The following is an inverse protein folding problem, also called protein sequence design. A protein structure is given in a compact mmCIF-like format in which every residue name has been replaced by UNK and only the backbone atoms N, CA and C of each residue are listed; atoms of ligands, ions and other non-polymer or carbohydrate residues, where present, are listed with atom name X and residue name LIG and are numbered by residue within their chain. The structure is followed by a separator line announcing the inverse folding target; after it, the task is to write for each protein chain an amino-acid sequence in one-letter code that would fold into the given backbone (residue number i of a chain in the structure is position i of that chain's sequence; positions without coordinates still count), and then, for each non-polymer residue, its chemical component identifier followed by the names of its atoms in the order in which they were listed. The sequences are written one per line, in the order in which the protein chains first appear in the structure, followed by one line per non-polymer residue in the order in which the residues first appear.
data_IF_663341873724
#
_entry.id   IF_663341873724
#
_cell.length_a   1.000
_cell.length_b   1.000
_cell.length_c   1.000
_cell.angle_alpha   90.00
_cell.angle_beta   90.00
_cell.angle_gamma   90.00
#
_symmetry.space_group_name_H-M   'P 1'
#
loop_
_entity.id
_entity.type
_entity.pdbx_description
1 polymer ?
#
# COMPACT_ATOMS: atom_id res chain seq x y z
N UNK A 1 -78.46 -25.35 11.24
CA UNK A 1 -77.45 -24.27 11.69
C UNK A 1 -76.05 -24.64 10.74
N UNK A 2 -76.15 -24.06 9.65
CA UNK A 2 -75.09 -24.33 8.26
C UNK A 2 -74.71 -22.96 8.20
N UNK A 3 -73.16 -23.88 8.77
CA UNK A 3 -72.23 -22.39 8.42
C UNK A 3 -71.36 -22.34 6.73
N UNK A 4 -71.41 -20.85 6.05
CA UNK A 4 -71.36 -20.63 5.18
C UNK A 4 -70.08 -20.55 5.04
N UNK A 5 -69.14 -21.52 4.54
CA UNK A 5 -67.52 -20.98 4.39
C UNK A 5 -67.43 -20.28 2.82
N UNK A 6 -66.92 -19.53 2.93
CA UNK A 6 -66.43 -18.09 1.88
C UNK A 6 -65.85 -18.88 1.17
N UNK A 7 -65.75 -19.07 -0.37
CA UNK A 7 -64.95 -20.11 -0.98
C UNK A 7 -63.79 -19.00 -1.57
N UNK A 8 -63.42 -17.25 -1.23
CA UNK A 8 -62.49 -16.29 -1.23
C UNK A 8 -61.05 -16.26 -0.83
N UNK A 9 -60.98 -16.78 0.10
CA UNK A 9 -59.89 -16.45 1.20
C UNK A 9 -58.72 -17.58 1.38
N UNK A 10 -58.71 -18.44 0.63
CA UNK A 10 -57.25 -19.15 0.44
C UNK A 10 -56.21 -19.22 -0.77
N UNK A 11 -56.40 -18.23 -1.62
CA UNK A 11 -55.93 -18.16 -2.66
C UNK A 11 -54.88 -17.39 -2.83
N UNK A 12 -54.96 -16.12 -2.61
CA UNK A 12 -54.74 -15.13 -2.14
C UNK A 12 -53.45 -14.90 -0.94
N UNK A 13 -53.45 -15.42 0.28
CA UNK A 13 -52.47 -15.86 0.81
C UNK A 13 -51.26 -16.88 0.75
N UNK A 14 -51.49 -17.36 0.04
CA UNK A 14 -50.38 -18.49 -0.98
C UNK A 14 -49.58 -17.30 -2.00
N UNK A 15 -50.31 -16.78 -2.63
CA UNK A 15 -49.39 -16.02 -4.02
C UNK A 15 -49.00 -14.64 -3.51
N UNK A 16 -49.55 -13.87 -2.25
CA UNK A 16 -48.81 -13.11 -1.57
C UNK A 16 -47.54 -13.41 -1.38
N UNK A 17 -47.34 -14.75 -0.60
CA UNK A 17 -46.42 -15.38 0.40
C UNK A 17 -45.14 -15.60 -0.81
N UNK A 18 -45.23 -15.83 -2.46
CA UNK A 18 -44.55 -16.69 -3.18
C UNK A 18 -44.11 -15.61 -4.24
N UNK A 19 -45.06 -14.43 -4.46
CA UNK A 19 -44.17 -12.98 -4.47
C UNK A 19 -43.79 -12.17 -3.31
N UNK A 20 -43.86 -12.39 -2.49
CA UNK A 20 -42.96 -12.02 -1.38
C UNK A 20 -41.50 -12.30 -1.65
N UNK A 21 -41.44 -13.37 -1.18
CA UNK A 21 -40.08 -14.62 -1.51
C UNK A 21 -39.57 -14.41 -2.88
N UNK A 22 -40.24 -13.75 -3.90
CA UNK A 22 -39.80 -13.83 -4.68
C UNK A 22 -38.81 -12.05 -5.22
N UNK A 23 -39.14 -11.38 -4.38
CA UNK A 23 -39.18 -10.02 -4.15
C UNK A 23 -38.20 -10.08 -2.50
N UNK A 24 -37.47 -10.77 -2.08
CA UNK A 24 -36.33 -10.86 -1.41
C UNK A 24 -35.36 -11.71 -2.19
N UNK A 25 -34.87 -10.26 -3.03
CA UNK A 25 -34.02 -10.67 -4.40
C UNK A 25 -32.95 -10.30 -2.80
N UNK A 26 -32.24 -11.20 -2.47
CA UNK A 26 -30.61 -10.84 -1.81
C UNK A 26 -30.00 -9.52 -2.36
N UNK A 27 -30.33 -8.83 -1.76
CA UNK A 27 -29.43 -8.01 -1.77
C UNK A 27 -27.91 -8.45 -1.97
N UNK A 28 -27.32 -7.97 -2.72
CA UNK A 28 -26.00 -8.55 -3.08
C UNK A 28 -25.55 -8.34 -1.53
N UNK A 29 -24.88 -9.39 -0.65
CA UNK A 29 -24.54 -9.40 0.48
C UNK A 29 -22.86 -8.81 0.42
N UNK A 30 -22.65 -7.03 0.01
CA UNK A 30 -21.70 -6.92 0.15
C UNK A 30 -20.47 -7.13 1.38
N UNK A 31 -19.33 -7.65 0.82
CA UNK A 31 -18.24 -8.12 1.69
C UNK A 31 -18.14 -6.96 2.85
N UNK A 32 -18.32 -7.52 4.15
CA UNK A 32 -18.11 -6.29 5.34
C UNK A 32 -16.92 -5.30 4.48
N UNK A 33 -17.30 -4.06 4.67
CA UNK A 33 -15.64 -2.82 4.67
C UNK A 33 -15.19 -2.92 5.51
N UNK A 34 -13.90 -2.42 5.39
CA UNK A 34 -12.74 -2.41 6.22
C UNK A 34 -12.26 -0.88 6.37
N UNK A 35 -12.57 -0.40 7.85
CA UNK A 35 -12.72 0.59 8.45
C UNK A 35 -11.30 0.86 8.85
N UNK A 36 -10.04 1.65 8.21
CA UNK A 36 -8.78 1.56 9.15
C UNK A 36 -8.76 3.13 9.15
N UNK A 37 -9.16 3.94 8.53
CA UNK A 37 -8.32 5.16 8.63
C UNK A 37 -9.67 6.25 8.67
N UNK A 38 -9.33 7.41 9.48
CA UNK A 38 -10.17 8.53 9.71
C UNK A 38 -11.31 8.77 8.46
N UNK A 39 -10.63 9.47 7.41
CA UNK A 39 -11.52 9.47 6.18
C UNK A 39 -12.74 9.10 6.13
N UNK A 40 -12.83 7.95 6.48
CA UNK A 40 -13.70 6.55 6.21
C UNK A 40 -14.97 7.12 7.03
N UNK A 41 -16.05 7.66 7.02
CA UNK A 41 -17.25 8.21 7.97
C UNK A 41 -18.38 7.26 7.69
N UNK A 42 -18.81 6.75 6.65
CA UNK A 42 -19.79 5.55 5.95
C UNK A 42 -19.73 5.00 4.91
N UNK A 43 -20.49 3.68 4.84
CA UNK A 43 -20.21 2.84 4.42
C UNK A 43 -20.67 3.43 2.78
N UNK A 44 -19.93 2.86 1.79
CA UNK A 44 -20.76 3.03 0.52
C UNK A 44 -18.82 3.20 -0.66
N UNK A 45 -18.59 3.23 -1.58
CA UNK A 45 -17.74 4.26 -2.58
C UNK A 45 -17.37 5.05 -2.37
N UNK A 46 -15.94 5.64 -2.08
CA UNK A 46 -15.56 6.58 -2.61
C UNK A 46 -15.52 7.37 -1.15
N UNK A 47 -16.00 7.14 0.04
CA UNK A 47 -15.88 7.82 1.06
C UNK A 47 -14.60 7.84 1.62
N UNK A 48 -13.42 7.96 0.93
CA UNK A 48 -11.82 8.44 1.43
C UNK A 48 -11.39 9.07 0.30
N UNK A 49 -11.44 10.19 -0.18
CA UNK A 49 -11.49 11.20 -1.36
C UNK A 49 -10.03 11.46 -1.65
N UNK A 50 -9.68 11.51 -0.60
CA UNK A 50 -8.41 12.56 -0.41
C UNK A 50 -6.94 11.10 -0.01
N UNK A 51 -7.54 9.99 0.46
CA UNK A 51 -6.88 8.90 0.72
C UNK A 51 -6.63 8.47 -1.03
N UNK A 52 -7.70 8.31 -1.74
CA UNK A 52 -7.63 7.62 -2.98
C UNK A 52 -7.17 8.69 -3.93
N UNK A 53 -7.04 10.07 -3.90
CA UNK A 53 -6.57 11.09 -4.93
C UNK A 53 -4.69 11.31 -4.52
N UNK A 54 -4.40 11.40 -2.94
CA UNK A 54 -2.92 10.95 -3.28
C UNK A 54 -2.32 9.84 -3.50
N UNK A 55 -3.06 8.88 -3.62
CA UNK A 55 -2.21 7.82 -4.73
C UNK A 55 -1.43 7.98 -5.92
N UNK A 56 -2.38 9.74 -6.85
CA UNK A 56 -1.85 9.48 -7.46
C UNK A 56 -0.42 9.90 -7.96
N UNK A 57 0.16 10.43 -6.54
CA UNK A 57 1.64 10.96 -6.55
C UNK A 57 2.30 9.15 -6.39
N UNK A 58 2.29 8.21 -6.00
CA UNK A 58 2.80 6.99 -6.41
C UNK A 58 2.68 6.70 -7.91
N UNK A 59 1.89 7.49 -9.04
CA UNK A 59 1.91 7.11 -10.62
C UNK A 59 2.76 8.09 -11.13
N UNK A 60 2.72 9.68 -10.16
CA UNK A 60 3.37 10.40 -11.18
C UNK A 60 5.01 10.30 -10.87
N UNK A 61 5.12 9.57 -9.55
CA UNK A 61 6.66 9.28 -9.19
C UNK A 61 7.32 7.76 -10.30
N UNK A 62 5.99 6.95 -10.41
CA UNK A 62 6.81 5.49 -11.29
C UNK A 62 6.84 6.15 -12.64
N UNK A 63 6.00 7.46 -13.20
CA UNK A 63 5.82 7.88 -14.73
C UNK A 63 7.34 8.29 -14.81
N UNK A 64 7.66 9.71 -14.26
CA UNK A 64 8.51 10.02 -13.79
C UNK A 64 10.03 9.42 -13.90
N UNK A 65 9.97 8.03 -12.79
CA UNK A 65 11.32 7.21 -12.74
C UNK A 65 11.51 6.49 -14.42
N UNK A 66 10.22 6.26 -14.96
CA UNK A 66 10.11 5.18 -16.22
C UNK A 66 11.09 6.25 -17.49
N UNK A 67 10.83 7.46 -17.23
CA UNK A 67 11.47 7.92 -18.04
C UNK A 67 12.88 8.65 -18.26
N UNK A 68 13.50 8.35 -17.34
CA UNK A 68 14.99 7.83 -16.95
C UNK A 68 15.82 7.42 -18.21
N UNK A 69 17.09 8.21 -18.20
CA UNK A 69 17.68 6.95 -19.09
C UNK A 69 18.50 5.88 -19.19
N UNK A 70 18.78 5.24 -17.90
CA UNK A 70 19.47 4.16 -17.50
C UNK A 70 18.55 3.71 -16.82
N UNK A 71 18.18 2.70 -17.41
CA UNK A 71 17.28 1.32 -16.76
C UNK A 71 17.78 0.47 -16.53
N UNK A 72 17.69 -0.70 -15.79
CA UNK A 72 17.78 -2.34 -15.43
C UNK A 72 16.41 -2.96 -15.29
N UNK A 73 16.72 -4.27 -15.70
CA UNK A 73 15.42 -5.44 -15.26
C UNK A 73 15.02 -4.70 -13.63
N UNK A 74 15.81 -4.55 -12.53
CA UNK A 74 15.61 -3.95 -10.99
C UNK A 74 15.21 -2.88 -11.63
N UNK A 75 15.45 -1.81 -11.94
CA UNK A 75 14.82 -0.24 -12.30
C UNK A 75 13.16 -0.70 -12.78
N UNK A 76 13.18 -1.43 -13.54
CA UNK A 76 11.78 -1.87 -14.39
C UNK A 76 10.72 -2.25 -13.17
N UNK A 77 11.36 -3.47 -12.19
CA UNK A 77 10.25 -4.19 -11.11
C UNK A 77 10.09 -3.31 -10.01
N UNK A 78 11.33 -2.08 -9.23
CA UNK A 78 10.59 -1.39 -8.41
C UNK A 78 9.99 -0.58 -9.52
N UNK A 79 9.83 0.24 -9.94
CA UNK A 79 8.23 0.89 -10.90
C UNK A 79 7.61 0.43 -10.96
N UNK A 80 7.69 -1.17 -11.52
CA UNK A 80 5.71 -1.91 -11.57
C UNK A 80 5.40 -1.98 -10.05
N UNK A 81 6.30 -2.07 -9.48
CA UNK A 81 5.97 -2.32 -7.77
C UNK A 81 5.24 -1.23 -7.15
N UNK A 82 6.00 0.27 -7.83
CA UNK A 82 5.46 1.85 -7.21
C UNK A 82 4.02 1.99 -7.66
N UNK A 83 3.96 1.51 -9.07
CA UNK A 83 2.66 1.49 -10.00
C UNK A 83 1.35 0.97 -9.57
N UNK A 84 1.89 -0.46 -9.13
CA UNK A 84 0.98 -1.58 -8.29
C UNK A 84 0.74 -0.90 -6.72
N UNK A 85 1.52 -0.30 -6.41
CA UNK A 85 0.96 0.58 -4.86
C UNK A 85 -0.03 1.34 -5.36
N UNK A 86 0.18 2.43 -6.45
CA UNK A 86 -0.45 3.57 -6.57
C UNK A 86 -1.63 2.96 -6.87
N UNK A 87 -2.05 2.01 -7.88
CA UNK A 87 -3.13 1.30 -8.27
C UNK A 87 -4.25 0.59 -7.21
N UNK A 88 -3.39 -0.06 -6.35
CA UNK A 88 -4.11 -1.65 -5.28
C UNK A 88 -4.38 -0.45 -4.23
N UNK A 89 -3.41 0.67 -3.71
CA UNK A 89 -3.97 1.56 -2.76
C UNK A 89 -5.05 2.58 -3.26
N UNK A 90 -5.35 3.05 -3.87
CA UNK A 90 -6.35 3.85 -4.83
C UNK A 90 -7.70 2.74 -4.66
N UNK A 91 -7.47 1.54 -4.88
CA UNK A 91 -8.61 0.81 -5.56
C UNK A 91 -9.02 0.42 -3.96
N UNK A 92 -8.27 0.18 -3.08
CA UNK A 92 -8.30 0.19 -1.77
C UNK A 92 -9.44 1.21 -0.97
N UNK A 93 -8.64 2.50 -0.80
CA UNK A 93 -9.45 3.69 -0.33
C UNK A 93 -10.43 3.70 -1.27
N UNK A 94 -11.23 3.36 -2.27
CA UNK A 94 -12.34 3.56 -3.18
C UNK A 94 -13.12 2.34 -2.67
N UNK A 95 -12.61 1.27 -2.30
CA UNK A 95 -13.90 0.02 -2.24
C UNK A 95 -13.81 -0.62 -0.95
N UNK A 96 -12.65 -0.38 0.01
CA UNK A 96 -12.17 -1.03 1.22
C UNK A 96 -12.79 -2.29 1.27
N UNK A 97 -12.45 -3.54 0.53
CA UNK A 97 -12.46 -4.63 0.83
C UNK A 97 -11.24 -5.61 0.97
N UNK A 98 -11.17 -6.84 1.65
CA UNK A 98 -10.39 -7.35 1.71
C UNK A 98 -9.33 -7.84 0.36
N UNK A 99 -10.45 -7.93 -0.84
CA UNK A 99 -9.54 -8.39 -2.17
C UNK A 99 -8.33 -6.82 -2.37
N UNK A 100 -9.38 -5.64 -2.20
CA UNK A 100 -8.36 -4.28 -2.12
C UNK A 100 -7.35 -3.91 -1.44
N UNK A 101 -7.45 -5.19 0.13
CA UNK A 101 -6.34 -4.48 0.55
C UNK A 101 -5.37 -5.38 0.28
N UNK A 102 -5.45 -6.60 -0.17
CA UNK A 102 -4.61 -7.24 -0.65
C UNK A 102 -3.71 -6.58 -1.69
N UNK A 103 -4.42 -5.93 -2.88
CA UNK A 103 -4.23 -5.39 -3.72
C UNK A 103 -2.92 -4.38 -3.05
N UNK A 104 -2.99 -3.41 -2.22
CA UNK A 104 -2.27 -2.55 -1.61
C UNK A 104 -1.68 -3.16 -0.72
N UNK A 105 -1.44 -3.96 0.05
CA UNK A 105 -0.23 -4.73 0.87
C UNK A 105 0.56 -5.53 -0.32
N UNK A 106 0.45 -6.11 -0.83
CA UNK A 106 1.01 -7.16 -1.91
C UNK A 106 2.42 -6.32 -2.68
N UNK A 107 1.42 -5.47 -3.49
CA UNK A 107 2.59 -4.92 -4.14
C UNK A 107 3.98 -3.89 -3.05
N UNK A 108 3.50 -3.44 -1.92
CA UNK A 108 4.54 -2.66 -0.76
C UNK A 108 5.56 -4.06 -0.54
N UNK A 109 5.02 -5.06 -0.24
CA UNK A 109 5.98 -6.26 0.46
C UNK A 109 6.70 -6.20 -0.96
N UNK A 110 6.40 -6.42 -1.79
CA UNK A 110 6.77 -7.02 -2.71
C UNK A 110 8.34 -5.77 -3.38
N UNK A 111 7.54 -4.47 -3.24
CA UNK A 111 8.81 -3.34 -2.96
C UNK A 111 9.88 -3.09 -2.55
N UNK A 112 9.19 -3.68 -0.94
CA UNK A 112 10.09 -4.00 -0.33
C UNK A 112 11.36 -4.94 -0.09
N UNK A 113 11.26 -6.15 -0.43
CA UNK A 113 11.88 -7.21 -1.00
C UNK A 113 13.10 -7.18 -1.72
N UNK A 114 12.45 -6.19 -2.99
CA UNK A 114 13.03 -5.84 -4.28
C UNK A 114 14.15 -5.09 -3.54
N UNK A 115 13.71 -3.78 -2.81
CA UNK A 115 14.65 -2.97 -2.38
C UNK A 115 15.70 -3.25 -1.37
N UNK A 116 15.41 -4.21 -0.53
CA UNK A 116 16.01 -5.23 -0.04
C UNK A 116 17.45 -6.04 -1.23
N UNK A 117 16.93 -7.10 -1.93
CA UNK A 117 17.62 -7.65 -2.89
C UNK A 117 18.79 -6.38 -3.80
N UNK A 118 18.17 -5.20 -4.33
CA UNK A 118 18.80 -4.12 -5.17
C UNK A 118 19.86 -3.69 -4.10
N UNK A 119 19.59 -3.18 -3.30
CA UNK A 119 20.60 -2.59 -2.26
C UNK A 119 21.67 -3.51 -1.67
N UNK A 120 21.42 -4.59 -1.50
CA UNK A 120 22.71 -5.41 -0.30
C UNK A 120 23.02 -5.97 -1.22
N UNK A 121 22.41 -7.13 -3.06
CA UNK A 121 22.77 -8.11 -3.48
C UNK A 121 23.32 -6.96 -4.79
N UNK A 122 22.65 -6.12 -5.53
CA UNK A 122 23.68 -5.19 -6.63
C UNK A 122 24.66 -4.66 -6.04
N UNK A 123 23.93 -3.42 -5.32
CA UNK A 123 25.20 -1.94 -4.97
C UNK A 123 26.01 -2.52 -3.82
N UNK A 124 26.15 -3.46 -2.42
CA UNK A 124 26.72 -4.01 -1.51
C UNK A 124 27.50 -4.60 -1.92
N UNK A 125 26.79 -5.75 -3.05
CA UNK A 125 28.10 -7.14 -3.47
C UNK A 125 28.04 -8.20 -2.06
N UNK A 126 26.86 -7.96 -1.34
CA UNK A 126 26.56 -8.78 -0.42
C UNK A 126 26.32 -10.45 -1.34
N UNK A 127 26.63 -11.87 -0.66
CA UNK A 127 26.42 -13.11 -0.77
C UNK A 127 24.65 -13.19 -0.96
N UNK A 128 23.92 -13.95 -1.73
CA UNK A 128 22.95 -13.86 -2.07
C UNK A 128 22.03 -14.47 -1.45
N UNK A 129 22.93 -15.85 -0.54
CA UNK A 129 22.06 -15.96 0.39
C UNK A 129 21.66 -15.28 1.74
N UNK A 130 22.95 -14.74 2.20
CA UNK A 130 23.12 -13.22 3.62
C UNK A 130 21.38 -12.46 3.09
N UNK A 131 21.40 -11.90 1.83
CA UNK A 131 20.20 -11.48 1.02
C UNK A 131 19.28 -11.89 1.51
N UNK A 132 18.70 -13.24 1.02
CA UNK A 132 17.54 -13.92 1.59
C UNK A 132 17.38 -14.43 3.05
N UNK A 133 18.16 -14.60 4.01
CA UNK A 133 18.17 -14.41 5.54
C UNK A 133 17.92 -12.96 6.07
N UNK A 134 18.50 -11.69 5.52
CA UNK A 134 18.18 -10.56 5.71
C UNK A 134 16.05 -10.55 5.04
N UNK A 135 16.06 -10.88 3.65
CA UNK A 135 14.76 -10.40 3.73
C UNK A 135 13.85 -11.46 4.07
N UNK A 136 14.25 -12.99 4.53
CA UNK A 136 13.26 -13.35 5.83
C UNK A 136 13.23 -12.99 6.81
N UNK A 137 14.23 -12.26 7.33
CA UNK A 137 14.27 -11.70 8.68
C UNK A 137 13.11 -10.64 8.83
N UNK A 138 13.14 -9.46 7.41
CA UNK A 138 12.77 -8.76 7.58
C UNK A 138 11.18 -8.93 7.68
N UNK A 139 10.57 -10.08 6.72
CA UNK A 139 9.22 -10.44 7.09
C UNK A 139 8.99 -10.97 7.88
N UNK A 140 9.72 -11.60 8.59
CA UNK A 140 9.12 -12.55 10.05
C UNK A 140 9.27 -11.64 11.05
N UNK A 141 9.57 -10.48 11.21
CA UNK A 141 10.46 -9.60 12.07
C UNK A 141 8.62 -8.37 12.00
N UNK A 142 8.67 -8.35 10.85
CA UNK A 142 7.05 -7.67 10.45
C UNK A 142 6.12 -7.92 11.16
N UNK A 143 6.39 -9.49 10.67
CA UNK A 143 5.05 -10.10 10.89
C UNK A 143 4.47 -10.53 12.25
N UNK A 144 5.70 -10.70 13.59
CA UNK A 144 5.53 -10.98 14.77
C UNK A 144 5.58 -9.79 15.41
N UNK A 145 5.45 -8.62 15.05
CA UNK A 145 5.28 -6.80 15.52
C UNK A 145 3.94 -6.72 15.62
N UNK A 146 3.08 -6.14 17.03
CA UNK A 146 1.89 -6.13 17.26
C UNK A 146 1.13 -5.56 16.35
N UNK A 147 0.01 -5.62 15.69
CA UNK A 147 -0.63 -5.00 14.63
C UNK A 147 -1.25 -3.40 15.09
N UNK A 148 -1.24 -3.20 16.36
CA UNK A 148 -1.94 -2.28 17.31
C UNK A 148 -0.82 -1.30 17.42
N UNK A 149 0.85 -1.61 17.55
CA UNK A 149 1.38 -0.92 17.60
C UNK A 149 1.86 0.50 16.64
N UNK A 150 2.07 1.55 16.31
CA UNK A 150 1.66 2.81 15.92
C UNK A 150 1.09 2.59 14.77
N UNK A 151 -0.32 1.89 15.17
CA UNK A 151 -1.42 2.07 13.95
C UNK A 151 -1.13 1.43 13.03
N UNK A 152 -0.31 0.02 12.99
CA UNK A 152 0.14 -1.06 12.08
C UNK A 152 1.14 -0.21 11.47
N UNK A 153 1.94 0.77 11.97
CA UNK A 153 2.92 1.19 11.04
C UNK A 153 4.42 0.71 11.84
N UNK A 154 4.19 -0.12 12.60
CA UNK A 154 5.48 -1.06 13.24
C UNK A 154 6.08 -1.86 12.66
N UNK A 155 4.90 -2.40 11.81
CA UNK A 155 5.59 -3.45 10.46
C UNK A 155 6.72 -3.28 9.93
N UNK A 156 6.83 -1.36 9.66
CA UNK A 156 7.50 -1.38 8.29
C UNK A 156 8.89 -0.91 9.07
N UNK A 157 9.24 -0.92 10.51
CA UNK A 157 10.80 0.20 10.86
C UNK A 157 11.62 -1.61 10.86
N UNK A 158 11.31 -2.59 10.34
CA UNK A 158 12.57 -3.72 9.79
C UNK A 158 13.21 -3.13 8.83
N UNK A 159 12.23 -2.31 7.73
CA UNK A 159 12.68 -2.14 5.97
C UNK A 159 13.33 -0.98 6.35
N UNK A 160 12.94 -0.06 7.72
CA UNK A 160 13.40 1.24 7.40
C UNK A 160 15.11 0.98 8.01
N UNK A 161 15.01 -0.04 9.12
CA UNK A 161 16.37 -0.17 9.56
C UNK A 161 17.44 -0.69 8.57
N UNK A 162 16.72 -1.39 7.60
CA UNK A 162 17.69 -2.09 6.75
C UNK A 162 18.01 -0.61 5.51
N UNK A 163 17.20 0.07 5.41
CA UNK A 163 17.22 1.51 4.42
C UNK A 163 18.36 2.00 4.88
N UNK A 164 18.22 2.40 6.42
CA UNK A 164 19.10 2.99 6.83
C UNK A 164 20.27 2.46 7.05
N UNK A 165 20.84 2.00 7.20
CA UNK A 165 21.78 0.75 7.29
C UNK A 165 23.11 0.27 5.53
N UNK A 166 21.86 0.34 4.57
CA UNK A 166 22.18 0.08 3.46
C UNK A 166 22.68 2.04 3.24
N UNK A 167 22.02 2.61 3.57
CA UNK A 167 22.28 4.37 3.34
C UNK A 167 23.69 4.62 4.08
N UNK A 168 23.91 4.42 5.07
CA UNK A 168 25.50 4.41 5.66
C UNK A 168 26.43 3.57 5.12
N UNK A 169 26.04 2.34 4.76
CA UNK A 169 26.95 1.21 3.86
C UNK A 169 27.57 2.19 2.78
N UNK A 170 26.47 2.58 1.85
CA UNK A 170 27.19 3.17 0.31
C UNK A 170 28.36 4.37 0.39
N UNK A 171 28.72 3.96 -0.91
CA UNK A 171 29.67 4.97 -1.14
C UNK A 171 28.77 6.39 -1.57
N UNK A 172 30.00 7.23 -1.02
CA UNK A 172 29.73 9.16 -1.24
C UNK A 172 28.99 8.75 -2.78
N UNK A 173 28.07 9.78 -2.96
CA UNK A 173 27.79 10.13 -4.62
C UNK A 173 26.30 10.32 -3.92
N UNK A 174 25.81 10.69 -5.17
CA UNK A 174 24.55 10.74 -6.18
C UNK A 174 23.15 9.72 -5.29
N UNK A 175 23.89 8.47 -5.92
CA UNK A 175 22.92 7.50 -5.12
C UNK A 175 22.89 7.20 -3.56
N UNK A 176 23.77 7.54 -2.69
CA UNK A 176 23.81 7.70 -1.37
C UNK A 176 22.90 8.64 -0.75
N UNK A 177 22.84 9.84 -1.42
CA UNK A 177 22.46 11.40 -1.17
C UNK A 177 21.34 10.66 -1.41
N UNK A 178 20.24 10.15 -2.29
CA UNK A 178 18.93 9.73 -2.51
C UNK A 178 18.18 8.77 -1.48
N UNK A 179 19.40 8.01 -0.77
CA UNK A 179 18.66 6.63 0.21
C UNK A 179 18.95 7.53 1.44
N UNK A 180 20.30 8.82 1.56
CA UNK A 180 20.16 9.62 3.37
C UNK A 180 18.26 10.26 2.96
N UNK A 181 18.23 10.80 1.87
CA UNK A 181 16.70 11.24 1.77
C UNK A 181 15.57 10.76 2.45
N UNK A 182 15.43 9.24 1.69
CA UNK A 182 14.61 8.50 1.92
C UNK A 182 14.59 7.93 2.94
N UNK A 183 15.84 7.88 3.99
CA UNK A 183 15.71 7.43 5.17
C UNK A 183 15.87 8.51 6.10
N UNK A 184 15.24 9.51 6.13
CA UNK A 184 15.38 11.03 7.01
C UNK A 184 14.04 11.05 6.74
N UNK A 185 12.93 11.07 5.10
CA UNK A 185 11.33 11.10 5.39
C UNK A 185 10.60 9.99 5.45
N UNK A 186 11.47 8.99 5.53
CA UNK A 186 10.22 7.59 5.78
C UNK A 186 9.89 7.57 7.17
N UNK A 187 10.66 7.61 8.45
CA UNK A 187 9.84 8.37 9.53
C UNK A 187 8.82 9.75 9.97
N UNK A 188 9.27 10.36 9.15
CA UNK A 188 8.12 11.60 9.12
C UNK A 188 7.13 11.08 8.51
N UNK A 189 7.09 10.30 7.20
CA UNK A 189 5.63 9.52 6.62
C UNK A 189 5.03 8.70 7.42
N UNK A 190 5.59 7.54 8.33
CA UNK A 190 5.40 6.64 9.40
C UNK A 190 4.31 7.54 10.17
N UNK A 191 4.93 8.68 10.75
CA UNK A 191 4.10 9.17 11.61
C UNK A 191 2.98 9.99 11.05
N UNK A 192 3.00 10.11 10.09
CA UNK A 192 1.56 10.53 9.86
C UNK A 192 0.29 9.48 9.42
N UNK A 193 0.67 8.48 9.36
CA UNK A 193 -0.11 7.17 9.40
C UNK A 193 -0.30 6.54 10.48
N UNK A 194 0.32 6.80 11.27
CA UNK A 194 0.51 6.21 13.21
C UNK A 194 -0.10 7.19 13.60
N UNK A 195 -0.45 8.24 13.50
CA UNK A 195 -1.25 9.30 14.53
C UNK A 195 -2.64 9.40 13.41
N UNK A 196 -2.93 8.88 12.71
CA UNK A 196 -4.23 9.35 11.64
C UNK A 196 -5.42 9.49 12.77
N UNK A 197 -5.52 7.71 13.00
CA UNK A 197 -6.68 7.51 14.60
C UNK A 197 -6.94 8.18 15.32
N UNK A 198 -5.77 8.71 15.87
CA UNK A 198 -5.34 9.28 16.93
C UNK A 198 -5.78 11.22 16.71
N UNK A 199 -5.98 11.68 15.69
CA UNK A 199 -5.96 12.83 15.26
C UNK A 199 -7.98 13.07 14.84
N UNK A 200 -8.53 11.52 14.35
CA UNK A 200 -10.01 11.82 14.16
C UNK A 200 -11.02 12.82 14.19
N UNK A 201 -10.73 12.82 16.05
CA UNK A 201 -11.87 14.42 16.47
C UNK A 201 -11.51 15.42 15.99
N UNK A 202 -10.01 15.94 16.14
CA UNK A 202 -9.25 17.19 15.64
C UNK A 202 -9.26 17.24 14.11
N UNK A 203 -9.10 16.50 13.42
CA UNK A 203 -8.95 16.50 11.97
C UNK A 203 -9.84 15.47 11.42
N UNK A 204 -11.36 15.21 10.99
CA UNK A 204 -12.14 14.08 10.14
C UNK A 204 -11.55 14.07 9.26
N UNK A 205 -10.60 14.31 8.42
CA UNK A 205 -9.92 13.91 7.10
C UNK A 205 -8.61 12.46 7.45
N UNK A 206 -8.67 12.70 8.76
CA UNK A 206 -7.36 12.38 9.08
C UNK A 206 -6.03 13.11 8.59
N UNK A 207 -5.10 11.88 9.00
CA UNK A 207 -3.30 12.60 8.02
C UNK A 207 -3.07 11.31 7.20
N UNK A 208 -3.55 10.30 6.95
CA UNK A 208 -3.69 9.33 6.08
C UNK A 208 -2.95 9.64 4.70
N UNK A 209 -3.46 10.43 3.97
CA UNK A 209 -3.36 10.87 2.44
C UNK A 209 -1.59 11.56 2.83
N UNK A 210 -1.30 12.32 3.87
CA UNK A 210 -0.02 12.25 3.61
C UNK A 210 0.86 11.56 4.02
N UNK A 211 0.57 10.17 4.33
CA UNK A 211 1.64 9.26 4.42
C UNK A 211 1.90 8.45 2.50
N UNK A 212 0.77 8.43 1.92
CA UNK A 212 0.98 8.19 0.50
C UNK A 212 1.75 9.70 0.17
N UNK A 213 1.71 10.62 -0.24
CA UNK A 213 2.29 11.86 -0.26
C UNK A 213 4.24 11.53 -0.37
N UNK A 214 4.01 11.21 1.03
CA UNK A 214 5.39 11.38 1.28
C UNK A 214 6.21 10.23 1.66
N UNK A 215 5.22 8.62 0.94
CA UNK A 215 6.06 7.67 1.11
C UNK A 215 6.22 7.54 -0.49
N UNK A 216 5.02 7.94 -1.18
CA UNK A 216 5.61 8.37 -3.04
C UNK A 216 6.75 8.76 -3.01
N UNK A 217 7.22 9.90 -2.31
CA UNK A 217 8.69 10.73 -2.46
C UNK A 217 9.62 9.97 -1.95
N UNK A 218 9.42 8.85 -0.75
CA UNK A 218 10.39 8.23 -0.48
C UNK A 218 10.88 7.04 -1.58
N UNK A 219 9.99 6.21 -1.96
CA UNK A 219 10.22 5.54 -2.85
C UNK A 219 10.80 6.01 -4.38
N UNK A 220 10.24 7.21 -4.19
CA UNK A 220 10.78 7.60 -5.49
C UNK A 220 12.47 8.26 -5.63
N UNK A 221 12.60 8.51 -4.28
CA UNK A 221 14.21 8.34 -4.12
C UNK A 221 15.24 6.85 -3.95
N UNK A 222 14.39 6.09 -3.42
CA UNK A 222 15.12 4.60 -3.08
C UNK A 222 15.40 4.34 -4.95
N UNK A 223 14.44 4.34 -5.56
CA UNK A 223 14.29 3.82 -6.89
C UNK A 223 15.61 4.79 -8.10
N UNK A 224 15.09 6.25 -7.42
CA UNK A 224 16.44 7.11 -8.16
C UNK A 224 17.85 6.99 -7.49
N UNK A 225 17.69 6.51 -6.16
CA UNK A 225 19.23 6.01 -5.57
C UNK A 225 19.62 4.81 -6.82
N UNK A 226 19.13 3.33 -7.02
CA UNK A 226 19.05 2.86 -8.15
C UNK A 226 19.96 3.67 -9.51
N UNK A 227 19.18 4.37 -9.80
CA UNK A 227 19.15 4.56 -11.51
C UNK A 227 20.43 5.63 -11.62
N UNK A 228 20.61 6.24 -9.93
CA UNK A 228 21.81 6.95 -9.98
C UNK A 228 23.32 6.21 -9.96
N UNK A 229 22.93 5.00 -9.73
CA UNK A 229 24.51 3.59 -9.28
C UNK A 229 24.68 3.84 -10.80
N UNK A 230 23.42 3.42 -11.48
CA UNK A 230 23.93 3.08 -13.06
C UNK A 230 24.34 4.23 -13.94
N UNK A 231 23.98 5.29 -13.82
CA UNK A 231 24.56 6.46 -14.20
C UNK A 231 26.08 6.54 -13.92
N UNK A 232 26.36 6.33 -12.66
CA UNK A 232 27.81 6.66 -11.94
C UNK A 232 29.20 5.36 -12.65
N UNK A 233 28.78 4.14 -12.43
CA UNK A 233 29.24 3.38 -12.77
C UNK A 233 29.25 3.02 -14.65
N UNK A 234 28.37 3.70 -15.07
CA UNK A 234 28.40 4.11 -16.38
C UNK A 234 29.45 5.26 -16.87
N UNK A 235 29.65 5.83 -16.29
CA UNK A 235 30.92 7.20 -16.40
C UNK A 235 32.19 7.02 -16.11
N UNK A 236 32.67 5.91 -14.79
CA UNK A 236 33.84 5.08 -14.43
C UNK A 236 34.23 4.25 -15.31
N UNK A 237 33.19 3.45 -16.35
CA UNK A 237 33.92 2.71 -16.93
C UNK A 237 34.24 3.66 -18.18
N UNK A 238 33.79 4.93 -18.81
CA UNK A 238 34.79 5.39 -19.62
C UNK A 238 35.84 6.18 -19.74
N UNK A 239 35.98 6.84 -18.51
CA UNK A 239 37.36 6.99 -18.10
C UNK A 239 38.56 6.34 -17.94
#
# INVERSE_FOLDING_TARGET
MRLLVNPGDSLDLKTDAVIQSFNASEKPVMPPEIDLYCERTAVGIFNEPLGLISNVAFLIAAFYLSRQPRQSIASYLLIAWLSMIGIGSGLFHAFATTATLLMDVIPIQGLILTTIWVLYAIHLKWKWWIVFGLMALCVLVSAELPRNWLNGSAGYLPAWILLMIAATLHQPGLSRRYLLMATLLFPISLTFRSIDNLLCQAIPSGTHFMWHVCNALVLFWIVRSHQSMLEENSLSDRS
#
